data_IF_161654932654
#
_entry.id   IF_161654932654
#
_cell.length_a   1.000
_cell.length_b   1.000
_cell.length_c   1.000
_cell.angle_alpha   90.00
_cell.angle_beta   90.00
_cell.angle_gamma   90.00
#
_symmetry.space_group_name_H-M   'P 1'
#
loop_
_entity.id
_entity.type
_entity.pdbx_description
1 polymer ?
#
# COMPACT_ATOMS: atom_id res chain seq x y z
N UNK A 1 -15.77 18.45 8.61
CA UNK A 1 -14.98 17.22 8.26
C UNK A 1 -13.63 16.78 8.38
N UNK A 2 -12.53 17.78 7.51
CA UNK A 2 -11.37 18.37 7.25
C UNK A 2 -10.67 18.95 8.79
N UNK A 3 -11.39 19.69 9.27
CA UNK A 3 -11.28 20.77 10.36
C UNK A 3 -10.81 19.56 11.36
N UNK A 4 -11.85 18.52 11.58
CA UNK A 4 -11.43 17.55 12.65
C UNK A 4 -10.30 16.41 12.48
N UNK A 5 -9.93 16.12 10.68
CA UNK A 5 -8.97 15.27 10.55
C UNK A 5 -7.54 15.98 10.68
N UNK A 6 -8.10 17.21 10.97
CA UNK A 6 -6.43 18.61 11.02
C UNK A 6 -6.28 18.43 12.39
N UNK A 7 -7.12 17.97 13.52
CA UNK A 7 -7.38 17.98 14.96
C UNK A 7 -6.04 17.53 15.62
N UNK A 8 -5.45 17.98 16.71
CA UNK A 8 -4.37 17.33 17.16
C UNK A 8 -4.56 16.28 18.37
N UNK A 9 -6.16 15.95 18.74
CA UNK A 9 -6.64 15.18 19.22
C UNK A 9 -7.03 14.02 18.46
N UNK A 10 -6.56 12.71 19.10
CA UNK A 10 -6.40 11.76 18.25
C UNK A 10 -7.74 10.45 18.25
N UNK A 11 -8.19 11.13 19.28
CA UNK A 11 -9.42 10.53 19.58
C UNK A 11 -10.75 10.70 18.20
N UNK A 12 -10.30 12.06 18.55
CA UNK A 12 -11.43 13.13 17.52
C UNK A 12 -11.50 12.86 15.76
N UNK A 13 -9.57 12.42 15.58
CA UNK A 13 -9.32 12.19 13.90
C UNK A 13 -9.97 10.69 13.99
N UNK A 14 -9.85 9.89 15.15
CA UNK A 14 -10.06 8.29 14.56
C UNK A 14 -11.72 8.01 14.55
N UNK A 15 -12.54 8.89 15.13
CA UNK A 15 -14.04 8.66 14.93
C UNK A 15 -14.36 9.08 14.27
N UNK A 16 -13.78 10.69 13.39
CA UNK A 16 -13.92 10.95 12.32
C UNK A 16 -13.25 10.47 11.03
N UNK A 17 -12.21 9.40 11.18
CA UNK A 17 -11.70 8.64 10.17
C UNK A 17 -13.12 7.51 10.00
N UNK A 18 -13.26 6.88 11.00
CA UNK A 18 -14.19 5.78 11.36
C UNK A 18 -15.47 6.46 10.29
N UNK A 19 -15.89 7.46 10.75
CA UNK A 19 -17.12 8.14 10.23
C UNK A 19 -16.70 7.81 8.52
N UNK A 20 -15.98 8.60 8.42
CA UNK A 20 -15.13 8.32 6.70
C UNK A 20 -15.91 6.89 5.88
N UNK A 21 -14.97 6.60 6.82
CA UNK A 21 -14.72 4.93 6.37
C UNK A 21 -15.94 4.21 6.23
N UNK A 22 -17.10 4.74 7.13
CA UNK A 22 -18.80 3.74 7.15
C UNK A 22 -19.29 4.78 6.00
N UNK A 23 -19.36 6.19 5.83
CA UNK A 23 -19.67 6.66 4.57
C UNK A 23 -18.99 6.46 3.17
N UNK A 24 -18.05 5.85 3.26
CA UNK A 24 -17.31 5.14 2.01
C UNK A 24 -17.46 3.72 1.68
N UNK A 25 -17.75 3.42 2.72
CA UNK A 25 -18.29 1.71 2.21
C UNK A 25 -19.58 1.53 1.71
N UNK A 26 -20.28 2.74 2.39
CA UNK A 26 -21.73 2.44 2.25
C UNK A 26 -22.44 3.09 0.57
N UNK A 27 -21.55 3.94 -0.22
CA UNK A 27 -21.62 4.23 -1.36
C UNK A 27 -20.54 4.33 -2.54
N UNK A 28 -21.04 3.71 -3.74
CA UNK A 28 -20.11 3.25 -4.97
C UNK A 28 -19.46 4.59 -5.06
N UNK A 29 -20.20 5.64 -5.42
CA UNK A 29 -20.42 6.96 -5.82
C UNK A 29 -19.27 7.79 -4.96
N UNK A 30 -19.21 7.69 -3.75
CA UNK A 30 -18.09 8.32 -2.90
C UNK A 30 -16.94 7.52 -2.99
N UNK A 31 -16.59 6.19 -3.56
CA UNK A 31 -15.33 5.66 -3.93
C UNK A 31 -14.78 6.24 -5.39
N UNK A 32 -15.36 6.96 -5.89
CA UNK A 32 -14.76 7.42 -7.09
C UNK A 32 -14.55 8.87 -6.38
N UNK A 33 -15.36 9.46 -5.77
CA UNK A 33 -15.28 10.89 -5.47
C UNK A 33 -13.83 11.25 -4.72
N UNK A 34 -13.56 10.02 -3.95
CA UNK A 34 -12.46 9.65 -2.66
C UNK A 34 -11.40 9.54 -3.56
N UNK A 35 -11.19 9.23 -5.01
CA UNK A 35 -10.20 8.50 -5.87
C UNK A 35 -9.47 10.37 -6.77
N UNK A 36 -10.75 11.03 -6.63
CA UNK A 36 -10.73 12.18 -7.20
C UNK A 36 -10.11 13.56 -6.57
N UNK A 37 -10.70 13.56 -5.39
CA UNK A 37 -10.30 14.95 -4.45
C UNK A 37 -9.10 14.63 -3.89
N UNK A 38 -8.06 14.46 -4.16
CA UNK A 38 -6.70 14.67 -2.86
C UNK A 38 -6.94 13.97 -1.67
N UNK A 39 -7.88 13.60 -1.15
CA UNK A 39 -8.06 13.06 0.24
C UNK A 39 -7.00 11.80 0.39
N UNK A 40 -6.74 11.13 -0.11
CA UNK A 40 -5.67 9.73 -0.33
C UNK A 40 -4.54 10.39 -0.28
N UNK A 41 -3.99 11.78 -0.18
CA UNK A 41 -2.57 11.92 0.18
C UNK A 41 -3.12 12.81 1.70
N UNK A 42 -4.11 12.83 2.27
CA UNK A 42 -4.27 13.73 3.46
C UNK A 42 -4.21 12.09 4.50
N UNK A 43 -4.85 10.91 3.83
CA UNK A 43 -5.06 10.05 4.70
C UNK A 43 -4.11 9.66 4.82
N UNK A 44 -3.18 8.90 3.77
CA UNK A 44 -1.69 8.59 3.76
C UNK A 44 -0.74 9.17 4.47
N UNK A 45 -0.56 10.65 4.94
CA UNK A 45 0.36 11.59 5.20
C UNK A 45 -0.35 11.45 6.94
N UNK A 46 -1.77 11.23 7.36
CA UNK A 46 -2.12 11.26 8.37
C UNK A 46 -1.40 9.71 8.89
N UNK A 47 -1.94 8.93 8.13
CA UNK A 47 -1.70 7.45 8.62
C UNK A 47 0.25 7.48 8.55
N UNK A 48 0.45 8.24 7.79
CA UNK A 48 2.01 8.25 8.62
C UNK A 48 2.38 8.98 9.58
N UNK A 49 1.28 10.04 9.95
CA UNK A 49 2.23 10.81 10.98
C UNK A 49 1.90 10.47 12.63
N UNK A 50 0.66 9.46 13.21
CA UNK A 50 0.90 9.39 14.63
C UNK A 50 0.29 7.88 14.58
N UNK A 51 1.18 6.96 14.73
CA UNK A 51 1.08 5.32 15.81
C UNK A 51 -0.22 4.42 15.07
N UNK A 52 -0.88 5.02 14.06
CA UNK A 52 -1.95 3.91 13.62
C UNK A 52 -1.97 2.78 12.87
N UNK A 53 -0.32 2.69 12.53
CA UNK A 53 0.74 1.65 11.84
C UNK A 53 -0.64 0.07 11.82
N UNK A 54 -0.43 -0.11 13.25
CA UNK A 54 -1.16 -1.08 13.82
C UNK A 54 -2.48 -1.29 13.57
N UNK A 55 -3.41 -0.36 13.70
CA UNK A 55 -4.92 -0.29 13.18
C UNK A 55 -4.73 -0.51 11.83
N UNK A 56 -3.59 0.05 10.70
CA UNK A 56 -3.68 -0.05 9.38
C UNK A 56 -3.60 -1.48 9.11
N UNK A 57 -2.79 -2.18 9.17
CA UNK A 57 -2.84 -3.34 9.46
C UNK A 57 -3.31 -4.51 9.28
N UNK A 58 -4.30 -4.09 10.16
CA UNK A 58 -5.82 -4.67 11.03
C UNK A 58 -6.83 -4.71 10.12
N UNK A 59 -6.75 -3.64 9.39
CA UNK A 59 -7.97 -3.41 8.27
C UNK A 59 -7.53 -3.57 6.76
N UNK A 60 -8.05 -4.67 6.04
CA UNK A 60 -8.12 -4.64 4.73
C UNK A 60 -8.28 -3.58 3.97
N UNK A 61 -9.12 -3.10 4.43
CA UNK A 61 -9.52 -1.76 3.58
C UNK A 61 -8.16 -0.67 3.30
N UNK A 62 -7.87 -0.31 4.85
CA UNK A 62 -6.09 0.40 5.03
C UNK A 62 -5.12 0.14 3.72
N UNK A 63 -5.09 -1.24 3.95
CA UNK A 63 -4.01 -1.47 2.96
C UNK A 63 -3.88 -1.50 1.38
N UNK A 64 -5.73 -1.26 0.76
CA UNK A 64 -5.90 -1.27 0.06
C UNK A 64 -5.92 0.08 -0.90
N UNK A 65 -6.20 1.03 0.33
CA UNK A 65 -6.26 2.30 0.21
C UNK A 65 -4.69 2.93 -0.25
N UNK A 66 -3.89 2.29 0.66
CA UNK A 66 -2.44 2.20 0.43
C UNK A 66 -1.73 1.96 -0.69
N UNK A 67 -1.95 0.70 -1.32
CA UNK A 67 -1.68 0.02 -2.54
C UNK A 67 -1.98 1.01 -3.70
N UNK A 68 -3.64 1.32 -3.47
CA UNK A 68 -4.04 2.72 -4.73
C UNK A 68 -3.31 4.19 -4.72
N UNK A 69 -2.77 4.36 -3.58
CA UNK A 69 -2.16 5.09 -3.78
C UNK A 69 -0.61 5.14 -4.34
N UNK A 70 -0.02 3.97 -4.78
CA UNK A 70 0.94 3.67 -5.34
C UNK A 70 1.11 4.03 -7.23
N UNK A 71 -0.65 4.32 -7.30
CA UNK A 71 -0.66 4.77 -8.80
C UNK A 71 -0.88 6.04 -9.16
N UNK A 72 -0.34 6.44 -8.05
CA UNK A 72 -1.08 8.28 -7.72
C UNK A 72 0.57 9.10 -8.08
N UNK A 73 0.58 10.43 -8.52
CA UNK A 73 1.54 11.12 -8.25
C UNK A 73 2.62 10.96 -7.68
N UNK A 74 3.93 11.17 -7.74
CA UNK A 74 5.12 10.56 -7.59
C UNK A 74 5.38 10.77 -5.85
N UNK A 75 4.80 11.90 -5.43
CA UNK A 75 4.83 12.31 -4.08
C UNK A 75 3.98 11.01 -2.72
N UNK A 76 3.09 10.69 -3.30
CA UNK A 76 1.92 10.11 -2.70
C UNK A 76 2.54 8.62 -3.13
N UNK A 77 2.95 8.37 -4.29
CA UNK A 77 3.40 6.99 -4.13
C UNK A 77 5.11 6.67 -3.46
N UNK A 78 5.58 7.58 -3.52
CA UNK A 78 6.43 7.59 -2.32
C UNK A 78 6.34 7.06 -0.99
N UNK A 79 5.48 7.65 -0.39
CA UNK A 79 4.82 7.90 1.17
C UNK A 79 4.09 6.72 0.84
N UNK A 80 3.50 6.01 0.07
CA UNK A 80 2.86 4.84 -0.03
C UNK A 80 3.76 3.34 0.15
N UNK A 81 5.27 3.85 -0.81
CA UNK A 81 6.06 3.05 -0.77
C UNK A 81 6.60 2.50 0.24
N UNK A 82 7.06 3.90 1.44
CA UNK A 82 7.66 4.24 2.48
C UNK A 82 6.34 3.18 3.76
N UNK A 83 5.44 3.73 3.53
CA UNK A 83 4.26 2.99 4.59
C UNK A 83 4.67 1.75 4.41
N UNK A 84 4.51 0.83 3.08
CA UNK A 84 4.18 -0.21 2.89
C UNK A 84 5.71 -1.13 3.49
N UNK A 85 6.45 -0.79 3.56
CA UNK A 85 8.10 -1.18 3.61
C UNK A 85 8.23 -1.29 5.39
N UNK A 86 7.37 0.19 5.97
CA UNK A 86 7.23 -0.26 7.30
C UNK A 86 6.21 -1.10 7.50
N UNK A 87 5.09 -0.84 6.92
CA UNK A 87 4.41 -1.84 7.48
C UNK A 87 4.55 -4.07 7.28
N UNK A 88 5.26 -3.46 6.58
CA UNK A 88 5.87 -4.70 6.27
C UNK A 88 6.87 -6.12 6.98
N UNK A 89 7.11 -5.11 7.96
CA UNK A 89 8.23 -6.00 8.97
C UNK A 89 7.12 -6.55 10.27
N UNK A 90 5.62 -6.43 9.90
CA UNK A 90 5.13 -7.37 10.42
C UNK A 90 4.87 -8.51 9.99
N UNK A 91 4.78 -9.92 10.19
CA UNK A 91 4.42 -10.69 8.92
C UNK A 91 2.83 -10.86 8.47
N UNK A 92 2.12 -10.63 9.44
CA UNK A 92 0.72 -10.83 9.15
C UNK A 92 0.36 -9.53 8.23
N UNK A 93 0.79 -8.66 8.17
CA UNK A 93 0.36 -7.17 7.47
C UNK A 93 1.28 -7.47 6.11
N UNK A 94 2.37 -7.91 6.24
CA UNK A 94 3.66 -8.27 4.69
C UNK A 94 2.66 -9.52 3.91
N UNK A 95 1.48 -10.18 4.66
CA UNK A 95 0.91 -11.66 4.02
C UNK A 95 -0.09 -10.68 3.24
N UNK A 96 -0.89 -9.83 3.84
CA UNK A 96 -2.35 -9.14 3.63
C UNK A 96 -1.65 -8.36 2.37
N UNK A 97 -0.40 -7.30 2.39
CA UNK A 97 -0.44 -6.21 1.69
C UNK A 97 0.26 -7.28 0.46
N UNK A 98 0.94 -8.25 0.40
CA UNK A 98 1.67 -8.93 -0.80
C UNK A 98 0.42 -9.85 -1.71
N UNK A 99 -0.91 -10.25 -0.83
CA UNK A 99 -1.81 -10.59 -1.31
C UNK A 99 -3.25 -9.55 -2.02
N UNK A 100 -2.60 -8.31 -1.38
CA UNK A 100 -3.98 -7.05 -1.86
C UNK A 100 -3.57 -7.14 -3.60
N UNK A 101 -4.72 -6.94 -3.85
CA UNK A 101 -5.30 -7.20 -5.59
C UNK A 101 -4.10 -5.50 -6.05
N UNK A 102 -3.46 -6.01 -7.12
CA UNK A 102 -3.23 -4.90 -8.05
C UNK A 102 -1.72 -4.84 -7.47
N UNK A 103 -0.97 -4.79 -6.11
CA UNK A 103 -0.26 -4.76 -5.13
C UNK A 103 1.25 -4.76 -5.95
N UNK A 104 1.14 -5.86 -6.80
CA UNK A 104 2.49 -6.82 -7.24
C UNK A 104 2.49 -6.18 -8.42
N UNK A 105 1.44 -5.69 -9.51
CA UNK A 105 1.88 -5.09 -10.46
C UNK A 105 2.13 -3.70 -10.75
N UNK A 106 1.28 -3.04 -9.24
CA UNK A 106 2.07 -1.66 -9.14
C UNK A 106 3.28 -1.68 -8.93
N UNK A 107 3.90 -2.34 -7.81
CA UNK A 107 5.02 -2.39 -7.43
C UNK A 107 6.33 -2.83 -8.87
N UNK A 108 6.04 -3.94 -9.81
CA UNK A 108 6.70 -4.23 -10.34
C UNK A 108 6.55 -2.69 -11.88
N UNK A 109 5.40 -1.73 -12.15
CA UNK A 109 5.83 -0.80 -12.75
C UNK A 109 6.35 0.01 -11.96
N UNK A 110 6.57 0.27 -11.11
CA UNK A 110 7.66 1.20 -10.22
C UNK A 110 8.30 1.04 -10.47
N UNK A 111 9.29 -0.38 -10.32
CA UNK A 111 10.31 -0.68 -10.39
C UNK A 111 11.17 -0.23 -11.51
N UNK A 112 10.48 -0.20 -12.33
CA UNK A 112 10.84 0.60 -13.84
C UNK A 112 10.79 2.41 -13.91
N UNK A 113 10.38 2.87 -13.04
CA UNK A 113 10.50 4.38 -12.89
C UNK A 113 11.96 4.98 -13.28
N UNK A 114 11.38 6.15 -13.92
CA UNK A 114 12.47 7.18 -14.11
C UNK A 114 12.80 7.72 -12.58
N UNK A 115 12.28 7.56 -11.23
CA UNK A 115 12.44 7.73 -10.15
C UNK A 115 13.95 6.93 -9.37
N UNK A 116 14.66 7.41 -9.43
CA UNK A 116 15.96 5.57 -8.59
C UNK A 116 15.67 5.25 -7.55
N UNK A 117 14.88 6.01 -6.46
CA UNK A 117 14.79 5.51 -5.07
C UNK A 117 13.12 4.91 -4.89
N UNK A 118 12.08 5.74 -5.41
CA UNK A 118 10.69 4.83 -5.96
C UNK A 118 11.33 3.30 -6.66
N UNK A 119 11.82 3.09 -7.79
CA UNK A 119 12.37 2.30 -8.70
C UNK A 119 12.88 1.41 -7.32
N UNK A 120 14.11 1.79 -6.25
CA UNK A 120 14.86 0.86 -5.10
C UNK A 120 14.24 -0.05 -4.56
N UNK A 121 12.59 1.24 -3.84
CA UNK A 121 12.01 0.67 -2.64
C UNK A 121 11.03 -0.34 -3.13
N UNK A 122 10.50 0.12 -4.17
CA UNK A 122 9.55 -1.07 -5.15
C UNK A 122 10.49 -2.12 -5.47
N UNK A 123 11.76 -2.52 -5.76
CA UNK A 123 12.45 -4.07 -5.57
C UNK A 123 12.17 -4.31 -4.34
N UNK A 124 12.58 -3.73 -3.41
CA UNK A 124 13.03 -4.37 -2.13
C UNK A 124 11.46 -4.64 -1.61
N UNK A 125 10.48 -3.92 -1.67
CA UNK A 125 9.18 -4.34 -1.69
C UNK A 125 8.76 -5.77 -2.42
N UNK A 126 9.33 -5.81 -3.30
CA UNK A 126 8.95 -7.23 -4.22
C UNK A 126 9.54 -7.95 -3.64
N UNK A 127 10.65 -8.03 -3.25
CA UNK A 127 12.05 -9.05 -2.58
C UNK A 127 11.51 -9.49 -1.23
N UNK A 128 10.78 -8.51 -0.81
CA UNK A 128 9.88 -8.89 0.55
C UNK A 128 8.74 -9.67 0.63
N UNK A 129 8.33 -9.87 -0.62
CA UNK A 129 7.61 -10.38 -0.56
C UNK A 129 7.00 -11.30 -1.78
N UNK A 130 8.22 -11.91 -2.16
CA UNK A 130 8.47 -13.27 -3.02
C UNK A 130 8.78 -14.55 -2.02
N UNK A 131 8.99 -14.53 -0.67
CA UNK A 131 8.48 -15.75 0.15
C UNK A 131 7.46 -16.37 0.10
N UNK A 132 6.48 -15.54 -0.70
CA UNK A 132 5.01 -16.27 -1.02
C UNK A 132 5.05 -16.93 -2.54
N UNK A 133 4.66 -17.97 -3.03
CA UNK A 133 4.90 -18.58 -3.84
C UNK A 133 4.14 -17.71 -5.44
N UNK A 134 2.55 -17.26 -4.69
CA UNK A 134 1.62 -17.03 -5.18
C UNK A 134 2.10 -15.51 -6.01
N UNK A 135 3.28 -14.82 -5.19
CA UNK A 135 3.54 -13.52 -5.16
C UNK A 135 4.58 -13.97 -6.66
N UNK A 136 5.33 -14.73 -6.46
CA UNK A 136 6.90 -15.02 -7.81
C UNK A 136 5.37 -15.07 -8.85
N UNK A 137 4.43 -15.97 -8.91
CA UNK A 137 3.74 -16.42 -9.77
C UNK A 137 3.25 -15.48 -10.40
N UNK A 138 2.61 -13.78 -9.27
CA UNK A 138 1.81 -12.61 -9.98
C UNK A 138 3.43 -11.34 -10.52
N UNK A 139 4.38 -11.49 -10.36
CA UNK A 139 5.75 -10.95 -10.55
C UNK A 139 6.18 -11.92 -11.76
N UNK A 140 5.72 -12.78 -12.12
CA UNK A 140 6.14 -13.16 -13.61
C UNK A 140 5.23 -13.09 -14.45
N UNK A 141 4.00 -13.26 -14.33
CA UNK A 141 2.81 -12.48 -14.91
C UNK A 141 2.69 -10.87 -15.28
N UNK A 142 3.51 -9.98 -14.40
CA UNK A 142 4.00 -8.97 -14.76
C UNK A 142 5.24 -8.92 -15.79
N UNK A 143 5.83 -9.82 -15.61
CA UNK A 143 7.28 -9.98 -16.42
C UNK A 143 8.32 -9.11 -16.19
N UNK A 144 8.54 -9.59 -14.05
CA UNK A 144 9.22 -9.52 -13.42
C UNK A 144 10.08 -10.94 -12.85
N UNK A 145 10.44 -11.45 -13.95
CA UNK A 145 11.28 -13.07 -14.01
C UNK A 145 12.70 -13.24 -12.88
N UNK A 146 13.26 -12.73 -12.44
CA UNK A 146 13.73 -12.81 -11.50
C UNK A 146 14.04 -13.12 -10.28
N UNK A 147 12.94 -13.10 -9.35
CA UNK A 147 12.52 -14.17 -8.51
C UNK A 147 11.85 -15.58 -8.97
N UNK A 148 11.68 -15.57 -10.19
CA UNK A 148 10.69 -17.66 -10.78
C UNK A 148 12.61 -18.02 -11.01
N UNK A 149 13.46 -16.94 -11.22
CA UNK A 149 14.72 -17.73 -12.21
C UNK A 149 15.72 -18.27 -11.11
N UNK A 150 15.12 -17.24 -9.49
CA UNK A 150 15.87 -17.60 -8.43
C UNK A 150 15.75 -18.71 -8.04
N UNK A 151 14.31 -18.80 -8.28
CA UNK A 151 13.48 -20.17 -7.38
C UNK A 151 14.09 -21.35 -8.13
N UNK A 152 14.03 -21.44 -9.65
CA UNK A 152 14.27 -22.29 -10.80
C UNK A 152 15.78 -23.09 -10.54
N UNK A 153 16.69 -22.11 -10.07
CA UNK A 153 18.69 -22.23 -10.45
C UNK A 153 18.70 -22.37 -8.90
N UNK A 154 17.95 -22.50 -7.13
CA UNK A 154 18.39 -22.74 -6.53
C UNK A 154 17.98 -24.07 -5.83
N UNK A 155 17.26 -24.83 -6.83
CA UNK A 155 16.86 -26.18 -6.79
C UNK A 155 15.70 -26.74 -5.58
N UNK A 156 15.09 -26.00 -4.83
CA UNK A 156 14.50 -26.09 -3.54
C UNK A 156 12.83 -26.01 -4.48
N UNK A 157 12.35 -27.82 -4.47
CA UNK A 157 11.43 -28.28 -4.68
C UNK A 157 10.35 -27.81 -2.94
#
# INVERSE_FOLDING_TARGET
MKSRILSNEEEEVIVSLGKLRVLCLERELHQEWLMMEDYLPVLVSLLSTKNFKETIAKTHDGIKLIVCSLARKIKESKLALQLLMELSENDVARNIIGSSQGCILLLVTISGSNDPQAATDAKKLLDNYSFLPQNIVQMARANYFEPLLHLLSSGKQ
#
